data_IF_980921932178
#
_entry.id   IF_980921932178
#
_cell.length_a   1.000
_cell.length_b   1.000
_cell.length_c   1.000
_cell.angle_alpha   90.00
_cell.angle_beta   90.00
_cell.angle_gamma   90.00
#
_symmetry.space_group_name_H-M   'P 1'
#
loop_
_entity.id
_entity.type
_entity.pdbx_description
1 polymer ?
#
# COMPACT_ATOMS: atom_id res chain seq x y z
N UNK A 1 3.17 28.10 2.98
CA UNK A 1 3.66 26.96 4.12
C UNK A 1 2.65 26.22 3.56
N UNK A 2 2.54 24.81 3.22
CA UNK A 2 1.25 23.93 3.41
C UNK A 2 1.57 22.90 4.36
N UNK A 3 1.33 23.03 5.49
CA UNK A 3 1.72 22.06 6.60
C UNK A 3 0.70 20.95 6.93
N UNK A 4 1.62 19.83 6.24
CA UNK A 4 0.46 18.49 6.28
C UNK A 4 0.72 17.62 7.81
N UNK A 5 0.16 18.11 8.71
CA UNK A 5 -0.10 17.42 9.65
C UNK A 5 -0.60 16.26 9.49
N UNK A 6 -0.13 15.51 8.69
CA UNK A 6 -1.20 13.92 8.35
C UNK A 6 -0.70 13.05 9.53
N UNK A 7 0.37 12.94 10.17
CA UNK A 7 0.90 12.70 11.24
C UNK A 7 0.48 12.60 12.38
N UNK A 8 -0.33 12.93 13.26
CA UNK A 8 -1.20 12.97 14.50
C UNK A 8 -2.46 11.75 13.75
N UNK A 9 -2.23 11.28 14.80
CA UNK A 9 -3.40 10.13 14.97
C UNK A 9 -3.42 8.38 14.55
N UNK A 10 -2.46 7.86 14.53
CA UNK A 10 -2.11 5.91 13.96
C UNK A 10 -1.49 6.03 15.28
N UNK A 11 -2.13 6.12 16.67
CA UNK A 11 -1.76 5.51 17.69
C UNK A 11 -2.86 4.51 18.96
N UNK A 12 -3.11 3.60 18.14
CA UNK A 12 -4.23 2.53 18.37
C UNK A 12 -3.83 1.17 18.17
N UNK A 13 -3.04 0.77 19.20
CA UNK A 13 -2.92 -0.89 19.51
C UNK A 13 -2.98 -1.70 17.65
N UNK A 14 -1.96 -1.99 17.20
CA UNK A 14 -1.91 -3.35 15.85
C UNK A 14 -0.36 -3.74 15.73
N UNK A 15 0.23 -4.27 16.78
CA UNK A 15 1.34 -4.72 16.97
C UNK A 15 1.27 -6.15 16.15
N UNK A 16 0.43 -6.17 14.92
CA UNK A 16 0.30 -7.34 14.17
C UNK A 16 -0.13 -7.48 12.67
N UNK A 17 -0.71 -6.58 12.28
CA UNK A 17 -1.09 -6.49 11.25
C UNK A 17 -0.36 -5.57 9.95
N UNK A 18 0.46 -5.03 10.63
CA UNK A 18 1.62 -3.94 9.44
C UNK A 18 2.52 -4.93 8.62
N UNK A 19 3.24 -5.54 8.73
CA UNK A 19 4.24 -6.02 8.50
C UNK A 19 4.08 -6.69 7.15
N UNK A 20 3.33 -7.20 6.46
CA UNK A 20 2.77 -7.30 5.35
C UNK A 20 2.73 -6.25 4.03
N UNK A 21 3.65 -5.73 3.90
CA UNK A 21 3.48 -4.27 2.16
C UNK A 21 2.91 -5.56 1.46
N UNK A 22 2.98 -4.14 0.32
CA UNK A 22 2.61 -4.64 -1.43
C UNK A 22 3.37 -4.18 -1.89
N UNK A 23 4.02 -4.88 -3.04
CA UNK A 23 4.73 -4.41 -4.04
C UNK A 23 3.91 -4.50 -5.31
N UNK A 24 4.20 -3.47 -6.20
CA UNK A 24 3.83 -3.13 -7.07
C UNK A 24 4.49 -3.31 -8.76
N UNK A 25 4.21 -3.53 -9.38
CA UNK A 25 5.22 -3.77 -10.46
C UNK A 25 3.83 -3.73 -12.06
N UNK A 26 4.77 -2.92 -13.10
CA UNK A 26 4.14 -2.38 -14.48
C UNK A 26 3.05 -1.39 -14.35
N UNK A 27 3.28 -0.43 -13.09
CA UNK A 27 2.65 0.41 -13.16
C UNK A 27 2.34 1.52 -14.51
N UNK A 28 1.51 2.19 -14.71
CA UNK A 28 1.26 3.20 -15.52
C UNK A 28 0.66 4.45 -15.18
N UNK A 29 0.70 5.20 -15.32
CA UNK A 29 0.37 6.74 -15.08
C UNK A 29 -1.17 6.47 -14.93
N UNK A 30 -1.67 6.16 -16.02
CA UNK A 30 -3.60 5.67 -15.69
C UNK A 30 -3.36 4.79 -14.82
N UNK A 31 -2.94 4.02 -13.74
CA UNK A 31 -3.27 3.12 -13.00
C UNK A 31 -3.15 3.97 -11.05
N UNK A 32 -2.81 5.19 -11.93
CA UNK A 32 -1.92 5.84 -10.14
C UNK A 32 -3.65 6.43 -9.50
N UNK A 33 -4.44 6.97 -10.30
CA UNK A 33 -5.35 7.14 -9.36
C UNK A 33 -6.46 6.65 -8.70
N UNK A 34 -6.69 4.80 -9.38
CA UNK A 34 -7.02 4.05 -8.30
C UNK A 34 -6.08 2.86 -7.89
N UNK A 35 -5.09 3.52 -7.61
CA UNK A 35 -4.27 2.89 -6.53
C UNK A 35 -4.01 3.76 -5.04
N UNK A 36 -4.15 5.01 -5.33
CA UNK A 36 -4.42 5.35 -4.51
C UNK A 36 -6.04 5.93 -3.71
N UNK A 37 -7.24 5.66 -4.59
CA UNK A 37 -8.74 5.76 -4.22
C UNK A 37 -9.04 4.37 -3.56
N UNK A 38 -8.14 2.99 -4.20
CA UNK A 38 -9.01 1.69 -3.78
C UNK A 38 -7.63 1.56 -2.40
N UNK A 39 -6.50 1.30 -3.13
CA UNK A 39 -5.29 0.83 -2.24
C UNK A 39 -4.84 1.33 -0.50
N UNK A 40 -4.76 3.00 -1.56
CA UNK A 40 -4.13 3.67 -0.12
C UNK A 40 -5.24 3.93 0.78
N UNK A 41 -5.96 5.10 0.18
CA UNK A 41 -7.34 5.57 1.34
C UNK A 41 -8.18 4.60 1.53
N UNK A 42 -8.38 3.27 0.93
CA UNK A 42 -9.37 2.23 1.41
C UNK A 42 -9.00 1.26 1.56
N UNK A 43 -7.73 0.49 1.93
CA UNK A 43 -6.97 -0.31 2.30
C UNK A 43 -7.30 -1.51 1.35
N UNK A 44 -8.15 -1.52 -0.17
CA UNK A 44 -8.62 -2.73 -0.40
C UNK A 44 -7.20 -2.84 -1.94
N UNK A 45 -6.83 -3.96 -2.10
CA UNK A 45 -6.42 -4.76 -2.79
C UNK A 45 -7.35 -5.33 -3.92
N UNK A 46 -7.92 -4.19 -5.27
CA UNK A 46 -8.40 -4.32 -6.67
C UNK A 46 -7.33 -5.40 -7.04
N UNK A 47 -7.83 -6.79 -7.88
CA UNK A 47 -7.06 -7.63 -9.04
C UNK A 47 -7.56 -6.48 -9.96
N UNK A 48 -6.06 -6.20 -10.56
CA UNK A 48 -5.66 -5.45 -11.68
C UNK A 48 -5.74 -6.33 -12.98
N UNK A 49 -5.79 -5.70 -14.21
CA UNK A 49 -5.66 -5.99 -15.37
C UNK A 49 -4.28 -7.12 -15.72
N UNK A 50 -3.24 -6.08 -15.84
CA UNK A 50 -2.10 -6.23 -16.32
C UNK A 50 -1.01 -6.15 -14.82
N UNK A 51 -1.30 -5.52 -14.00
CA UNK A 51 -0.43 -5.07 -13.25
C UNK A 51 -0.04 -6.48 -11.99
N UNK A 52 1.45 -6.46 -11.82
CA UNK A 52 1.70 -7.20 -10.74
C UNK A 52 1.91 -6.81 -9.46
N UNK A 53 1.14 -7.81 -8.39
CA UNK A 53 0.85 -6.98 -7.18
C UNK A 53 1.25 -8.28 -6.32
N UNK A 54 2.41 -8.35 -5.32
CA UNK A 54 2.62 -9.24 -4.50
C UNK A 54 2.95 -9.03 -3.19
N UNK A 55 2.79 -10.04 -2.25
CA UNK A 55 3.17 -9.62 -0.68
C UNK A 55 4.76 -9.39 -0.75
N UNK A 56 4.78 -8.57 0.28
CA UNK A 56 6.30 -8.07 0.87
C UNK A 56 6.38 -8.19 2.39
N UNK A 57 7.27 -8.95 2.98
CA UNK A 57 7.42 -9.03 4.43
C UNK A 57 8.33 -8.15 4.56
N UNK A 58 8.36 -6.88 5.59
CA UNK A 58 9.35 -6.26 5.71
C UNK A 58 10.33 -6.83 7.17
N UNK A 59 9.91 -7.96 7.61
CA UNK A 59 10.85 -8.32 8.56
C UNK A 59 11.58 -9.03 7.52
N UNK A 60 11.74 -9.91 6.56
CA UNK A 60 12.56 -10.73 6.43
C UNK A 60 13.09 -9.62 4.51
N UNK A 61 12.23 -8.78 4.20
CA UNK A 61 12.87 -8.02 3.22
C UNK A 61 12.49 -8.84 1.77
N UNK A 62 11.93 -9.72 2.16
CA UNK A 62 11.17 -10.37 0.81
C UNK A 62 10.35 -10.14 0.00
N UNK A 63 10.54 -10.57 -0.97
CA UNK A 63 8.63 -10.29 -1.71
C UNK A 63 8.00 -11.70 -2.30
N UNK A 64 7.01 -12.08 -2.31
CA UNK A 64 6.50 -13.04 -2.86
C UNK A 64 5.31 -12.91 -3.76
N UNK A 65 5.10 -13.86 -5.14
CA UNK A 65 4.30 -13.47 -5.97
C UNK A 65 2.78 -14.75 -6.04
#
# INVERSE_FOLDING_TARGET
>A
EIVLDANKEQQTESDGEAAQCIWLARVRPEDCENIIRYTILQGKVVKPERQLRGGFDRSKQVASW
#
